data_IF_462746527419
#
_entry.id   IF_462746527419
#
_cell.length_a   1.000
_cell.length_b   1.000
_cell.length_c   1.000
_cell.angle_alpha   90.00
_cell.angle_beta   90.00
_cell.angle_gamma   90.00
#
_symmetry.space_group_name_H-M   'P 1'
#
loop_
_entity.id
_entity.type
_entity.pdbx_description
1 polymer ?
#
# COMPACT_ATOMS: atom_id res chain seq x y z
N UNK A 1 39.09 -18.50 -16.24
CA UNK A 1 37.34 -18.32 -15.51
C UNK A 1 37.59 -18.21 -14.19
N UNK A 2 38.32 -19.42 -13.42
CA UNK A 2 38.42 -19.51 -11.95
C UNK A 2 39.16 -17.83 -11.92
N UNK A 3 40.20 -17.36 -12.63
CA UNK A 3 41.49 -16.59 -12.64
C UNK A 3 40.76 -15.50 -12.20
N UNK A 4 39.77 -15.25 -12.74
CA UNK A 4 39.04 -14.01 -13.07
C UNK A 4 38.34 -13.36 -11.34
N UNK A 5 37.90 -14.82 -10.88
CA UNK A 5 37.35 -15.10 -9.73
C UNK A 5 38.66 -14.70 -8.44
N UNK A 6 39.39 -15.14 -8.57
CA UNK A 6 40.58 -15.23 -7.59
C UNK A 6 41.28 -13.70 -7.88
N UNK A 7 41.14 -12.89 -8.98
CA UNK A 7 41.96 -11.74 -8.97
C UNK A 7 40.49 -10.92 -8.14
N UNK A 8 39.44 -10.71 -8.66
CA UNK A 8 38.35 -10.27 -7.90
C UNK A 8 38.94 -10.33 -6.82
N UNK A 9 38.61 -11.56 -6.32
CA UNK A 9 38.37 -12.28 -4.88
C UNK A 9 39.85 -10.94 -4.32
N UNK A 10 41.09 -10.98 -4.82
CA UNK A 10 42.25 -10.37 -3.97
C UNK A 10 41.99 -8.82 -4.22
N UNK A 11 41.34 -8.39 -5.12
CA UNK A 11 41.04 -6.88 -5.17
C UNK A 11 39.77 -6.24 -4.03
N UNK A 12 39.09 -7.50 -4.29
CA UNK A 12 37.93 -6.79 -3.31
C UNK A 12 37.79 -7.21 -1.70
N UNK A 13 38.51 -8.38 -1.21
CA UNK A 13 38.40 -8.64 -0.38
C UNK A 13 39.90 -8.86 0.46
N UNK A 14 40.67 -7.20 -0.01
CA UNK A 14 42.07 -6.90 1.08
C UNK A 14 42.16 -7.12 2.41
N UNK A 15 43.20 -6.85 2.71
CA UNK A 15 43.88 -7.06 4.28
C UNK A 15 43.73 -8.24 4.84
N UNK A 16 43.61 -9.37 4.06
CA UNK A 16 44.16 -11.06 4.61
C UNK A 16 42.66 -11.64 4.81
N UNK A 17 41.37 -10.95 4.13
CA UNK A 17 40.18 -11.53 4.13
C UNK A 17 39.68 -12.34 3.19
N UNK A 18 40.80 -12.63 2.03
CA UNK A 18 40.37 -13.45 0.82
C UNK A 18 40.33 -14.75 1.29
N UNK A 19 40.50 -15.24 2.41
CA UNK A 19 40.09 -16.82 2.85
C UNK A 19 38.66 -17.12 3.03
N UNK A 20 38.10 -15.94 3.80
CA UNK A 20 36.46 -15.78 4.42
C UNK A 20 35.59 -15.39 2.79
N UNK A 21 36.05 -14.62 1.90
CA UNK A 21 35.85 -14.74 0.89
C UNK A 21 35.70 -15.75 -0.23
N UNK A 22 36.91 -16.42 -0.17
CA UNK A 22 36.86 -17.82 -1.04
C UNK A 22 36.09 -18.98 -0.40
N UNK A 23 36.21 -19.27 0.90
CA UNK A 23 34.93 -19.97 1.44
C UNK A 23 33.88 -19.65 1.35
N UNK A 24 33.32 -18.64 1.05
CA UNK A 24 31.67 -18.10 1.09
C UNK A 24 31.58 -18.13 -0.27
N UNK A 25 32.26 -17.66 -1.70
CA UNK A 25 32.17 -18.02 -2.90
C UNK A 25 31.74 -19.40 -3.37
N UNK A 26 32.99 -20.28 -2.99
CA UNK A 26 32.81 -21.33 -3.18
C UNK A 26 31.72 -22.43 -2.34
N UNK A 27 31.07 -22.18 -2.03
CA UNK A 27 29.27 -22.21 -1.19
C UNK A 27 28.39 -22.56 -2.94
N UNK A 28 28.64 -21.79 -3.88
CA UNK A 28 27.88 -21.59 -4.85
C UNK A 28 28.55 -22.65 -5.96
N UNK A 29 27.79 -23.37 -6.79
CA UNK A 29 28.77 -24.71 -7.91
C UNK A 29 29.02 -24.19 -9.38
N UNK A 30 27.90 -22.58 -9.70
CA UNK A 30 28.29 -22.07 -10.73
C UNK A 30 29.05 -20.33 -10.91
N UNK A 31 29.98 -20.36 -11.75
CA UNK A 31 30.95 -19.41 -11.89
C UNK A 31 29.82 -18.04 -11.96
N UNK A 32 28.76 -18.22 -12.76
CA UNK A 32 28.30 -17.44 -12.87
C UNK A 32 27.62 -16.61 -11.36
N UNK A 33 26.67 -17.37 -10.81
CA UNK A 33 25.97 -17.76 -9.43
C UNK A 33 27.43 -17.24 -8.46
N UNK A 34 28.41 -17.25 -8.28
CA UNK A 34 29.13 -16.82 -8.09
C UNK A 34 30.14 -15.48 -7.91
N UNK A 35 29.71 -14.71 -9.22
CA UNK A 35 29.99 -13.43 -9.64
C UNK A 35 28.68 -12.57 -9.44
N UNK A 36 27.16 -12.65 -9.58
CA UNK A 36 26.34 -12.68 -9.03
C UNK A 36 26.39 -12.10 -7.33
N UNK A 37 26.70 -13.11 -6.26
CA UNK A 37 26.67 -13.18 -5.25
C UNK A 37 28.07 -12.36 -4.98
N UNK A 38 29.53 -12.35 -5.56
CA UNK A 38 30.56 -11.71 -5.22
C UNK A 38 30.18 -9.91 -5.62
N UNK A 39 29.89 -9.92 -6.79
CA UNK A 39 29.72 -8.52 -7.22
C UNK A 39 28.69 -7.82 -7.15
N UNK A 40 27.49 -8.66 -7.99
CA UNK A 40 26.06 -7.66 -8.31
C UNK A 40 25.62 -7.20 -6.96
N UNK A 41 25.34 -8.41 -6.01
CA UNK A 41 24.29 -8.42 -4.61
C UNK A 41 25.42 -7.36 -3.86
N UNK A 42 26.29 -7.09 -3.18
CA UNK A 42 26.78 -6.26 -2.49
C UNK A 42 27.19 -4.89 -2.94
N UNK A 43 27.14 -4.88 -4.31
CA UNK A 43 26.92 -3.37 -5.42
C UNK A 43 25.71 -2.84 -5.26
N UNK A 44 24.77 -4.14 -5.62
CA UNK A 44 23.12 -3.23 -5.20
C UNK A 44 22.57 -2.79 -3.56
N UNK A 45 23.29 -3.91 -3.21
CA UNK A 45 22.94 -3.70 -1.65
C UNK A 45 23.46 -1.96 -1.15
N UNK A 46 24.60 -1.69 -1.71
CA UNK A 46 25.45 -0.59 -1.00
C UNK A 46 24.76 0.74 -1.95
N UNK A 47 24.39 0.20 -2.85
CA UNK A 47 23.87 1.52 -3.74
C UNK A 47 21.97 1.94 -3.20
N UNK A 48 21.56 0.91 -3.09
CA UNK A 48 20.10 1.21 -2.51
C UNK A 48 20.67 1.56 -0.90
N UNK A 49 21.65 1.33 0.16
CA UNK A 49 21.34 1.68 1.18
C UNK A 49 22.28 2.92 1.71
N UNK A 50 22.77 3.44 0.30
CA UNK A 50 23.36 4.85 0.47
C UNK A 50 22.33 5.77 0.08
N UNK A 51 21.70 5.07 -1.03
CA UNK A 51 20.38 5.85 -1.95
C UNK A 51 19.38 6.46 -0.36
N UNK A 52 18.73 5.12 0.62
CA UNK A 52 18.63 5.85 1.34
C UNK A 52 18.73 6.24 2.60
N UNK A 53 19.91 6.61 2.96
CA UNK A 53 20.62 7.43 4.09
C UNK A 53 20.82 9.18 3.04
N UNK A 54 20.97 8.76 1.84
CA UNK A 54 21.41 10.52 1.53
C UNK A 54 19.95 10.68 0.96
N UNK A 55 19.06 10.30 1.21
CA UNK A 55 17.51 10.61 1.38
C UNK A 55 17.29 11.48 2.87
N UNK A 56 17.59 10.90 3.67
CA UNK A 56 17.28 11.38 4.89
C UNK A 56 18.33 12.36 5.63
N UNK A 57 19.84 12.70 4.38
CA UNK A 57 20.61 13.11 4.98
C UNK A 57 20.58 14.83 3.36
N UNK A 58 19.94 14.79 2.72
CA UNK A 58 20.51 15.77 1.55
C UNK A 58 19.04 15.60 0.52
N UNK A 59 18.03 16.68 1.26
CA UNK A 59 16.56 16.66 0.53
C UNK A 59 17.12 17.32 -0.33
N UNK A 60 18.11 18.08 -0.98
CA UNK A 60 18.46 19.24 -2.38
C UNK A 60 19.52 18.89 -3.17
N UNK A 61 20.12 17.80 -2.55
CA UNK A 61 21.43 17.52 -4.03
C UNK A 61 21.41 16.01 -4.28
N UNK A 62 20.38 16.08 -5.39
CA UNK A 62 20.40 14.77 -5.76
C UNK A 62 21.31 14.37 -7.00
N UNK A 63 22.33 15.75 -7.30
CA UNK A 63 23.01 15.53 -8.16
C UNK A 63 24.51 14.29 -7.39
N UNK A 64 24.96 14.89 -6.00
CA UNK A 64 25.79 14.49 -5.23
C UNK A 64 25.68 12.79 -4.64
N UNK A 65 24.61 12.41 -4.75
CA UNK A 65 23.73 11.42 -3.79
C UNK A 65 25.04 10.12 -4.99
N UNK A 66 24.57 9.50 -6.36
CA UNK A 66 25.28 9.08 -6.86
C UNK A 66 26.88 9.18 -6.48
N UNK A 67 27.90 10.19 -6.70
CA UNK A 67 28.69 10.22 -6.76
C UNK A 67 29.06 10.01 -4.93
N UNK A 68 28.32 9.98 -4.19
CA UNK A 68 28.39 9.93 -2.65
C UNK A 68 28.37 8.45 -2.58
N UNK A 69 27.76 7.72 -3.46
CA UNK A 69 27.33 6.36 -3.30
C UNK A 69 28.47 5.57 -3.67
N UNK A 70 29.10 6.21 -4.85
CA UNK A 70 30.37 5.48 -5.63
C UNK A 70 31.25 5.53 -4.62
N UNK A 71 32.01 7.06 -3.78
CA UNK A 71 33.00 7.38 -2.60
C UNK A 71 32.80 6.15 -1.59
N UNK A 72 31.43 5.85 -1.38
CA UNK A 72 31.55 5.23 0.09
C UNK A 72 31.37 4.11 -0.29
N UNK A 73 31.58 3.22 -1.74
CA UNK A 73 31.38 2.04 -1.88
C UNK A 73 32.35 1.69 -2.17
N UNK A 74 33.91 2.10 -2.80
CA UNK A 74 35.29 2.41 -2.89
C UNK A 74 36.14 2.48 -1.26
N UNK A 75 35.61 3.12 -0.73
CA UNK A 75 35.71 3.59 0.92
C UNK A 75 35.89 1.76 1.68
N UNK A 76 34.30 1.48 1.14
CA UNK A 76 34.38 0.07 2.14
C UNK A 76 34.85 -1.17 1.54
N UNK A 77 35.40 -0.81 0.31
CA UNK A 77 36.72 -1.90 -0.43
C UNK A 77 38.09 -1.77 0.29
N UNK A 78 38.03 -0.55 -0.01
CA UNK A 78 39.86 0.12 0.73
C UNK A 78 40.17 -0.24 2.52
N UNK A 79 38.42 -0.10 3.04
CA UNK A 79 38.37 -0.39 4.75
C UNK A 79 38.54 -1.76 4.68
N UNK A 80 38.58 -2.85 3.62
CA UNK A 80 38.25 -4.48 3.55
C UNK A 80 37.10 -5.25 4.16
N UNK A 81 36.44 -3.49 4.76
CA UNK A 81 34.48 -4.22 5.18
C UNK A 81 33.43 -5.05 4.17
N UNK A 82 34.61 -5.19 3.01
CA UNK A 82 33.67 -6.10 1.92
C UNK A 82 33.29 -7.85 2.48
N UNK A 83 33.54 -7.89 3.31
CA UNK A 83 33.50 -9.21 3.97
C UNK A 83 32.15 -9.56 5.06
N UNK A 84 32.40 -8.32 5.37
CA UNK A 84 31.00 -8.12 5.67
C UNK A 84 29.77 -7.61 4.86
N UNK A 85 29.94 -7.05 4.14
CA UNK A 85 29.23 -6.68 3.17
C UNK A 85 28.39 -7.90 2.32
N UNK A 86 29.58 -8.79 1.67
CA UNK A 86 28.91 -9.98 1.62
C UNK A 86 27.89 -11.03 2.44
N UNK A 87 28.63 -10.61 3.88
CA UNK A 87 27.79 -11.64 4.86
C UNK A 87 26.27 -11.05 4.48
N UNK A 88 25.94 -9.92 4.93
CA UNK A 88 24.85 -9.21 4.78
C UNK A 88 24.49 -9.19 3.90
N UNK A 89 25.12 -9.67 3.18
CA UNK A 89 23.94 -10.09 1.52
C UNK A 89 23.38 -10.90 1.62
N UNK A 90 23.85 -11.82 2.12
CA UNK A 90 23.32 -13.24 2.39
C UNK A 90 21.42 -12.55 2.81
N UNK A 91 21.12 -11.84 3.55
CA UNK A 91 20.00 -11.57 4.07
C UNK A 91 19.46 -10.32 3.53
N UNK A 92 20.15 -9.96 2.02
CA UNK A 92 19.57 -8.93 1.40
C UNK A 92 17.89 -8.63 1.17
N UNK A 93 17.37 -9.79 1.00
CA UNK A 93 15.84 -9.82 0.93
C UNK A 93 15.49 -9.17 2.00
N UNK A 94 15.58 -9.60 3.38
CA UNK A 94 15.20 -9.55 4.37
C UNK A 94 15.43 -7.88 5.01
N UNK A 95 16.85 -7.38 4.32
CA UNK A 95 17.23 -6.08 4.28
C UNK A 95 16.47 -5.00 2.99
N UNK A 96 16.03 -5.92 2.26
CA UNK A 96 15.07 -5.12 1.33
C UNK A 96 13.84 -4.84 1.57
N UNK A 97 13.04 -5.85 2.33
CA UNK A 97 11.45 -5.81 3.39
C UNK A 97 12.25 -4.64 4.08
N UNK A 98 12.67 -4.62 5.36
CA UNK A 98 12.94 -3.71 6.27
C UNK A 98 13.12 -2.72 5.67
N UNK A 99 14.26 -2.42 4.56
CA UNK A 99 14.54 -0.65 3.90
C UNK A 99 12.98 -0.25 3.02
N UNK A 100 12.70 -1.44 2.69
CA UNK A 100 11.10 -1.23 1.88
C UNK A 100 10.15 -0.47 2.82
N UNK A 101 9.97 -1.40 3.88
CA UNK A 101 8.89 -1.40 5.15
C UNK A 101 8.94 0.16 5.84
N UNK A 102 10.67 0.46 6.09
CA UNK A 102 10.91 2.03 6.81
C UNK A 102 10.62 2.72 5.63
N UNK A 103 10.82 2.50 4.48
CA UNK A 103 10.69 3.51 3.75
C UNK A 103 9.00 3.99 4.08
N UNK A 104 8.27 3.31 3.53
CA UNK A 104 6.58 3.28 3.81
C UNK A 104 6.41 3.97 4.62
N UNK A 105 6.77 3.49 5.61
CA UNK A 105 6.50 4.18 7.43
C UNK A 105 7.07 5.71 7.30
N UNK A 106 8.16 5.80 6.75
CA UNK A 106 8.73 7.36 7.05
C UNK A 106 7.95 8.14 5.56
N UNK A 107 7.73 7.70 4.43
CA UNK A 107 6.71 8.49 4.01
C UNK A 107 5.06 8.15 4.26
N UNK A 108 4.55 7.27 4.58
CA UNK A 108 3.37 7.43 5.09
C UNK A 108 3.52 8.35 6.26
N UNK A 109 4.08 8.19 7.44
CA UNK A 109 4.00 8.98 8.68
C UNK A 109 4.54 10.76 8.16
N UNK A 110 5.58 10.65 7.34
CA UNK A 110 5.44 12.33 6.71
C UNK A 110 4.39 12.85 6.18
N UNK A 111 3.68 11.80 5.31
CA UNK A 111 2.60 12.28 4.40
C UNK A 111 1.83 13.10 5.75
N UNK A 112 1.42 12.44 7.03
CA UNK A 112 0.73 12.39 8.17
C UNK A 112 0.86 13.46 8.78
N UNK A 113 2.10 13.84 8.90
CA UNK A 113 1.97 15.28 9.58
C UNK A 113 2.27 16.39 9.33
N UNK A 114 2.38 17.05 8.26
CA UNK A 114 2.82 18.05 7.44
C UNK A 114 1.72 18.63 6.34
N UNK A 115 0.47 18.80 6.90
CA UNK A 115 -0.57 20.36 6.38
C UNK A 115 0.23 21.39 6.00
N UNK A 116 0.21 21.87 4.13
CA UNK A 116 0.22 23.32 3.88
C UNK A 116 1.11 23.68 3.44
N UNK A 117 1.43 23.85 2.33
CA UNK A 117 2.58 24.57 0.91
C UNK A 117 2.53 23.89 -0.33
N UNK A 118 2.17 24.59 -0.99
CA UNK A 118 1.72 24.72 -2.37
C UNK A 118 3.31 24.87 -3.28
N UNK A 119 3.86 24.70 -4.14
CA UNK A 119 4.83 25.20 -4.72
C UNK A 119 5.58 25.02 -5.94
N UNK A 120 5.17 24.92 -7.02
CA UNK A 120 5.69 24.57 -8.69
C UNK A 120 7.21 24.14 -8.64
N UNK A 121 7.67 23.61 -9.95
CA UNK A 121 8.98 23.59 -10.32
C UNK A 121 8.96 22.20 -11.25
N UNK A 122 9.40 22.90 -12.52
CA UNK A 122 9.18 22.08 -13.61
C UNK A 122 10.35 20.82 -13.62
N UNK A 123 10.70 20.81 -14.95
CA UNK A 123 11.85 20.58 -15.71
C UNK A 123 12.97 19.56 -15.50
N UNK A 124 13.01 18.43 -16.00
CA UNK A 124 13.90 17.69 -17.01
C UNK A 124 14.28 16.84 -16.55
N UNK A 125 14.36 15.65 -17.59
CA UNK A 125 15.14 14.21 -18.03
C UNK A 125 15.93 13.67 -17.04
N UNK A 126 15.88 12.16 -16.52
CA UNK A 126 16.12 11.20 -17.57
C UNK A 126 15.23 9.62 -17.01
N UNK A 127 14.73 9.50 -17.77
CA UNK A 127 13.57 8.11 -17.48
C UNK A 127 13.22 7.49 -18.32
N UNK A 128 13.91 6.64 -19.09
CA UNK A 128 13.72 5.65 -19.57
C UNK A 128 13.06 4.27 -18.75
N UNK A 129 13.63 3.97 -17.51
CA UNK A 129 13.62 3.31 -17.02
C UNK A 129 12.31 3.18 -15.92
N UNK A 130 11.83 4.49 -15.35
CA UNK A 130 10.84 4.75 -14.66
C UNK A 130 9.49 5.06 -15.41
N UNK A 131 9.40 5.14 -17.02
CA UNK A 131 8.51 5.51 -17.60
C UNK A 131 7.07 3.78 -17.46
N UNK A 132 8.25 2.79 -17.87
CA UNK A 132 7.27 1.45 -18.07
C UNK A 132 6.65 0.94 -16.10
N UNK A 133 7.56 1.26 -15.43
CA UNK A 133 7.22 1.11 -14.02
C UNK A 133 6.15 2.24 -13.52
N UNK A 134 5.85 3.04 -13.95
CA UNK A 134 5.32 4.62 -13.68
C UNK A 134 3.80 4.40 -15.12
N UNK A 135 3.92 3.70 -16.15
CA UNK A 135 2.64 3.20 -16.57
C UNK A 135 1.54 2.65 -16.29
N UNK A 136 2.80 1.25 -15.81
CA UNK A 136 1.93 -0.25 -15.03
C UNK A 136 1.49 0.86 -13.55
N UNK A 137 2.63 1.20 -12.84
CA UNK A 137 2.09 1.76 -11.63
C UNK A 137 0.68 2.89 -11.87
N UNK A 138 0.88 3.64 -12.59
CA UNK A 138 -0.49 4.69 -12.57
C UNK A 138 -1.41 4.33 -13.39
N UNK A 139 -1.27 3.35 -13.97
CA UNK A 139 -2.47 2.55 -14.92
C UNK A 139 -3.01 1.80 -14.07
N UNK A 140 -2.69 0.99 -13.12
CA UNK A 140 -3.29 -0.03 -11.68
C UNK A 140 -3.52 0.83 -10.82
N UNK A 141 -3.03 2.26 -10.43
CA UNK A 141 -3.58 2.94 -9.55
C UNK A 141 -4.70 4.22 -10.26
N UNK A 142 -4.68 4.27 -11.87
CA UNK A 142 -5.81 4.87 -11.61
C UNK A 142 -7.16 4.40 -11.65
N UNK A 143 -7.06 2.58 -12.44
CA UNK A 143 -7.59 1.77 -12.24
C UNK A 143 -8.64 1.90 -10.90
N UNK A 144 -7.27 1.27 -10.07
CA UNK A 144 -8.04 1.43 -8.26
C UNK A 144 -8.91 2.56 -7.97
N UNK A 145 -8.08 3.68 -8.20
CA UNK A 145 -8.56 4.68 -7.81
C UNK A 145 -10.07 4.87 -8.59
N UNK A 146 -10.29 4.60 -9.57
CA UNK A 146 -11.41 4.96 -10.73
C UNK A 146 -12.42 3.82 -9.82
N UNK A 147 -12.27 2.57 -9.48
CA UNK A 147 -12.99 1.80 -8.70
C UNK A 147 -13.56 1.80 -7.85
N UNK A 148 -12.68 2.36 -6.63
CA UNK A 148 -12.89 2.78 -5.76
C UNK A 148 -13.76 3.98 -5.50
N UNK A 149 -13.53 4.85 -6.57
CA UNK A 149 -14.79 6.30 -6.91
C UNK A 149 -15.88 5.95 -6.88
N UNK A 150 -16.07 4.52 -8.24
CA UNK A 150 -17.35 4.13 -8.82
C UNK A 150 -18.07 3.39 -7.16
N UNK A 151 -17.37 2.65 -6.65
CA UNK A 151 -17.99 1.77 -5.41
C UNK A 151 -18.14 3.28 -4.39
N UNK A 152 -17.74 3.89 -3.97
CA UNK A 152 -17.99 5.07 -3.33
C UNK A 152 -19.21 5.85 -4.05
N UNK A 153 -19.62 5.82 -5.11
CA UNK A 153 -20.79 6.93 -5.72
C UNK A 153 -21.80 5.83 -5.57
N UNK A 154 -21.89 4.49 -6.21
CA UNK A 154 -22.84 3.54 -5.88
C UNK A 154 -23.46 3.51 -4.63
N UNK A 155 -22.62 3.61 -3.24
CA UNK A 155 -22.47 3.47 -2.05
C UNK A 155 -23.42 5.03 -1.34
N UNK A 156 -23.01 5.96 -2.13
CA UNK A 156 -23.72 7.18 -2.40
C UNK A 156 -25.04 7.39 -2.32
N UNK A 157 -25.31 7.22 -3.83
CA UNK A 157 -26.49 6.33 -4.46
C UNK A 157 -27.44 6.05 -3.45
N UNK A 158 -27.31 4.50 -3.19
CA UNK A 158 -27.85 3.23 -2.38
C UNK A 158 -28.27 4.29 -0.79
N UNK A 159 -27.54 5.08 -0.03
CA UNK A 159 -27.73 5.65 1.26
C UNK A 159 -29.24 6.75 0.59
N UNK A 160 -28.76 7.46 -0.52
CA UNK A 160 -29.63 7.77 -0.87
C UNK A 160 -31.51 7.76 -1.04
N UNK A 161 -31.07 6.60 -1.91
CA UNK A 161 -32.63 5.55 -1.89
C UNK A 161 -33.24 5.09 -0.31
N UNK A 162 -32.47 4.89 0.33
CA UNK A 162 -32.59 4.26 1.81
C UNK A 162 -33.16 5.61 2.71
N UNK A 163 -32.34 6.46 2.37
CA UNK A 163 -33.09 7.76 3.27
C UNK A 163 -34.65 8.09 2.38
N UNK A 164 -34.91 8.01 0.60
CA UNK A 164 -35.73 8.45 0.52
C UNK A 164 -37.26 7.02 1.36
N UNK A 165 -36.67 6.17 0.83
CA UNK A 165 -37.57 5.07 1.76
C UNK A 165 -37.55 5.08 3.01
N UNK A 166 -37.04 6.00 4.17
CA UNK A 166 -37.30 6.16 5.06
C UNK A 166 -38.27 7.62 5.26
N UNK A 167 -38.41 8.06 4.08
CA UNK A 167 -39.13 9.43 4.31
C UNK A 167 -40.34 9.20 3.88
N UNK A 168 -39.94 8.16 2.89
CA UNK A 168 -41.98 7.56 2.40
C UNK A 168 -42.15 7.13 3.61
N UNK A 169 -41.98 6.25 4.45
CA UNK A 169 -42.37 6.15 5.42
C UNK A 169 -43.02 6.58 6.27
N UNK A 170 -42.13 7.70 6.65
CA UNK A 170 -42.58 8.64 7.83
C UNK A 170 -44.00 9.23 7.19
N UNK A 171 -44.13 9.59 5.86
CA UNK A 171 -45.07 9.92 5.68
C UNK A 171 -46.74 9.53 5.17
N UNK A 172 -46.27 8.26 5.28
CA UNK A 172 -47.59 6.98 4.81
C UNK A 172 -48.34 6.82 5.98
N UNK A 173 -49.36 7.22 5.85
CA UNK A 173 -50.84 6.97 6.66
C UNK A 173 -50.80 5.64 6.51
N UNK A 174 -50.40 4.53 7.90
CA UNK A 174 -50.95 3.17 8.07
C UNK A 174 -52.43 2.67 7.61
N UNK A 175 -52.92 3.71 8.16
CA UNK A 175 -54.53 3.33 7.97
C UNK A 175 -55.13 3.68 6.77
N UNK A 176 -54.63 4.43 5.71
CA UNK A 176 -55.01 4.47 4.30
C UNK A 176 -54.91 2.83 4.02
N UNK A 177 -56.20 2.62 2.85
CA UNK A 177 -55.94 1.54 1.41
C UNK A 177 -54.94 1.71 0.68
N UNK A 178 -53.89 2.51 0.37
CA UNK A 178 -52.66 2.61 -0.29
C UNK A 178 -51.55 2.53 0.62
N UNK A 179 -51.53 2.63 2.01
CA UNK A 179 -50.66 2.64 3.03
C UNK A 179 -50.39 1.02 3.40
N UNK A 180 -51.46 0.42 3.44
CA UNK A 180 -51.50 -1.24 3.05
C UNK A 180 -50.65 -2.05 2.64
N UNK A 181 -51.14 -1.89 1.24
CA UNK A 181 -50.51 -2.24 0.13
C UNK A 181 -49.04 -1.68 0.11
N UNK A 182 -48.76 -0.20 0.22
CA UNK A 182 -47.24 0.14 -0.11
C UNK A 182 -46.57 -0.31 0.89
N UNK A 183 -46.58 -0.85 2.01
CA UNK A 183 -45.54 -1.24 3.19
C UNK A 183 -44.96 -2.17 2.83
N UNK A 184 -45.68 -3.49 2.27
CA UNK A 184 -44.23 -4.64 1.91
C UNK A 184 -43.79 -4.62 0.95
N UNK A 185 -44.43 -3.57 -0.25
CA UNK A 185 -43.60 -3.46 -1.07
C UNK A 185 -42.04 -2.39 -0.73
N UNK A 186 -42.52 -1.30 0.14
CA UNK A 186 -41.30 -0.49 0.69
C UNK A 186 -40.33 -1.17 1.47
N UNK A 187 -41.00 -2.65 1.98
CA UNK A 187 -40.34 -3.44 2.94
C UNK A 187 -39.01 -4.37 2.00
N UNK A 188 -39.77 -4.67 1.14
CA UNK A 188 -38.62 -5.50 0.18
C UNK A 188 -37.88 -4.72 -0.77
N UNK A 189 -38.17 -3.56 -0.69
CA UNK A 189 -37.42 -2.32 -1.89
C UNK A 189 -35.89 -2.20 -0.76
N UNK A 190 -36.79 -1.85 0.66
CA UNK A 190 -35.68 -1.60 2.10
C UNK A 190 -34.78 -2.42 2.04
N UNK A 191 -35.15 -3.86 2.11
CA UNK A 191 -34.17 -4.78 2.25
C UNK A 191 -33.19 -5.45 1.14
N UNK A 192 -33.94 -5.02 -0.34
CA UNK A 192 -32.98 -5.47 -1.27
C UNK A 192 -31.55 -4.23 -1.67
N UNK A 193 -32.27 -2.95 -0.88
CA UNK A 193 -31.00 -1.83 -0.96
C UNK A 193 -30.18 -1.47 0.18
N UNK A 194 -30.54 -2.52 1.43
CA UNK A 194 -29.55 -3.01 2.29
C UNK A 194 -28.60 -4.02 1.81
N UNK A 195 -28.96 -4.84 1.18
CA UNK A 195 -28.21 -6.20 1.32
C UNK A 195 -26.99 -5.16 0.10
N UNK A 196 -27.91 -4.60 -1.25
CA UNK A 196 -26.79 -4.56 -1.96
C UNK A 196 -25.78 -3.31 -1.19
N UNK A 197 -26.16 -2.47 -0.32
CA UNK A 197 -25.14 -1.45 0.47
C UNK A 197 -24.44 -2.09 1.13
N UNK A 198 -24.39 -3.56 2.05
CA UNK A 198 -23.57 -4.32 2.81
C UNK A 198 -22.47 -5.23 1.25
N UNK A 199 -22.65 -5.40 0.54
CA UNK A 199 -22.39 -5.98 -0.51
C UNK A 199 -21.36 -4.65 -1.38
N UNK A 200 -21.58 -3.94 -1.39
CA UNK A 200 -20.92 -2.99 -1.65
C UNK A 200 -19.49 -2.34 -0.77
N UNK A 201 -19.88 -2.28 0.40
CA UNK A 201 -18.86 -1.77 1.53
C UNK A 201 -17.95 -3.20 1.71
N UNK A 202 -18.84 -4.14 1.51
CA UNK A 202 -17.57 -5.21 1.40
C UNK A 202 -16.45 -5.48 0.16
N UNK A 203 -16.98 -5.05 -0.90
CA UNK A 203 -16.40 -5.39 -1.86
C UNK A 203 -15.25 -4.04 -2.20
N UNK A 204 -15.51 -3.00 -1.41
CA UNK A 204 -14.65 -1.67 -0.94
C UNK A 204 -13.55 -2.56 0.07
N UNK A 205 -14.22 -2.85 1.24
CA UNK A 205 -13.19 -2.98 2.19
C UNK A 205 -12.00 -4.21 1.74
N UNK A 206 -12.23 -5.54 0.63
CA UNK A 206 -11.66 -6.13 -0.02
C UNK A 206 -10.66 -5.66 -0.93
N UNK A 207 -11.00 -4.66 -1.44
CA UNK A 207 -10.14 -3.85 -2.62
C UNK A 207 -9.44 -3.15 -1.73
N UNK A 208 -9.01 -2.73 -0.59
CA UNK A 208 -8.09 -1.96 0.76
C UNK A 208 -7.84 -2.70 1.01
N UNK A 209 -8.03 -4.34 1.06
CA UNK A 209 -7.03 -5.41 1.40
C UNK A 209 -7.39 -5.76 3.32
N UNK A 210 -8.32 -4.99 3.59
CA UNK A 210 -9.31 -5.00 5.01
C UNK A 210 -10.03 -6.46 5.06
N UNK A 211 -10.04 -7.47 5.84
CA UNK A 211 -10.72 -8.64 5.59
C UNK A 211 -12.09 -8.27 6.65
N UNK A 212 -12.86 -8.86 5.82
CA UNK A 212 -14.13 -8.41 6.74
C UNK A 212 -14.64 -9.47 7.91
N UNK A 213 -14.70 -8.42 8.87
CA UNK A 213 -14.87 -9.46 10.24
C UNK A 213 -15.40 -8.29 11.59
N UNK A 214 -15.84 -8.91 12.59
CA UNK A 214 -15.71 -8.36 13.98
C UNK A 214 -14.65 -7.51 14.39
N UNK A 215 -13.72 -8.58 14.18
CA UNK A 215 -12.11 -8.12 15.02
C UNK A 215 -11.11 -7.33 14.05
N UNK A 216 -11.62 -6.63 12.56
CA UNK A 216 -10.26 -6.82 12.11
C UNK A 216 -11.02 -4.60 11.25
N UNK A 217 -11.73 -4.32 12.30
CA UNK A 217 -12.01 -2.83 12.19
C UNK A 217 -11.06 -2.30 12.81
N UNK A 218 -10.12 -2.35 13.94
CA UNK A 218 -8.85 -1.88 14.05
C UNK A 218 -8.10 -1.48 13.69
N UNK A 219 -7.97 -1.79 12.00
CA UNK A 219 -6.70 -0.57 10.90
C UNK A 219 -7.76 0.10 10.50
N UNK A 220 -7.52 1.07 11.39
CA UNK A 220 -7.21 2.95 10.96
C UNK A 220 -8.44 3.45 9.76
N UNK A 221 -9.57 2.43 9.08
CA UNK A 221 -10.05 3.28 7.54
C UNK A 221 -11.44 3.89 8.22
N UNK A 222 -11.64 4.99 8.42
CA UNK A 222 -12.53 5.90 8.97
C UNK A 222 -13.63 5.86 8.05
N UNK A 223 -13.62 5.73 6.72
CA UNK A 223 -14.87 5.71 6.14
C UNK A 223 -15.28 4.60 5.77
N UNK A 224 -15.05 3.41 5.69
CA UNK A 224 -15.53 1.99 5.71
C UNK A 224 -16.16 2.24 7.17
N UNK A 225 -15.66 2.47 8.60
CA UNK A 225 -16.56 2.28 9.25
C UNK A 225 -17.63 3.28 9.32
N UNK A 226 -17.29 4.21 9.15
CA UNK A 226 -18.59 5.76 8.55
C UNK A 226 -19.55 4.82 8.16
N UNK A 227 -19.53 3.98 6.79
CA UNK A 227 -20.87 3.47 6.46
C UNK A 227 -21.17 3.04 6.97
N UNK A 228 -20.54 1.79 7.60
CA UNK A 228 -21.02 0.58 8.52
C UNK A 228 -22.03 1.23 9.30
N UNK A 229 -21.55 2.25 10.58
CA UNK A 229 -22.12 3.10 11.39
C UNK A 229 -23.45 3.69 10.96
N UNK A 230 -23.11 3.99 9.78
CA UNK A 230 -24.29 5.12 9.28
C UNK A 230 -25.27 3.68 8.37
N UNK A 231 -25.21 3.04 8.16
CA UNK A 231 -26.11 1.98 7.55
C UNK A 231 -26.98 1.61 8.27
N UNK A 232 -26.02 0.85 9.91
CA UNK A 232 -26.58 0.16 11.49
C UNK A 232 -27.92 1.67 11.68
N UNK A 233 -27.41 2.52 11.85
CA UNK A 233 -28.32 3.90 11.92
C UNK A 233 -29.52 4.04 11.64
N UNK A 234 -29.36 3.90 9.97
CA UNK A 234 -30.30 3.82 9.17
C UNK A 234 -31.31 2.55 9.70
N UNK A 235 -30.80 1.52 9.57
CA UNK A 235 -31.46 0.25 9.70
C UNK A 235 -32.47 0.15 10.71
N UNK A 236 -32.02 1.04 12.03
CA UNK A 236 -32.25 0.51 13.54
C UNK A 236 -33.75 1.64 13.14
N UNK A 237 -33.57 2.44 13.12
CA UNK A 237 -34.41 4.10 12.41
C UNK A 237 -35.42 3.25 11.83
N UNK A 238 -35.06 2.54 10.72
CA UNK A 238 -36.41 2.43 9.71
C UNK A 238 -37.55 1.08 10.17
N UNK A 239 -36.53 0.11 11.16
CA UNK A 239 -37.32 -0.96 12.17
C UNK A 239 -38.01 -0.29 13.26
N UNK A 240 -37.44 0.93 13.73
CA UNK A 240 -37.93 1.86 14.85
C UNK A 240 -39.66 2.25 13.76
N UNK A 241 -39.62 2.83 12.92
CA UNK A 241 -40.83 3.16 12.34
C UNK A 241 -41.51 2.11 11.59
N UNK A 242 -41.19 0.80 11.41
CA UNK A 242 -41.85 -0.43 11.12
C UNK A 242 -42.60 -0.67 12.53
N UNK A 243 -41.78 -1.15 13.36
CA UNK A 243 -42.44 -1.45 14.43
C UNK A 243 -43.71 -0.36 15.03
N UNK A 244 -43.33 1.22 15.06
CA UNK A 244 -44.69 1.78 15.51
C UNK A 244 -45.57 1.94 15.18
N UNK A 245 -46.01 1.74 13.39
CA UNK A 245 -46.86 1.70 12.42
C UNK A 245 -47.91 0.74 12.66
N UNK A 246 -46.94 -0.66 12.30
CA UNK A 246 -47.43 -1.91 13.24
C UNK A 246 -47.87 -2.13 14.23
N UNK A 247 -47.71 -1.42 15.17
CA UNK A 247 -48.63 -1.46 16.54
C UNK A 247 -49.87 0.08 16.31
N UNK A 248 -49.68 0.59 15.10
CA UNK A 248 -51.01 1.60 15.15
C UNK A 248 -51.85 0.98 14.25
N UNK A 249 -51.67 -0.26 14.01
CA UNK A 249 -52.32 -0.98 12.67
C UNK A 249 -53.14 -2.17 13.45
N UNK A 250 -52.82 -2.65 14.26
CA UNK A 250 -53.43 -3.77 15.33
C UNK A 250 -53.78 -3.31 16.26
#
# INVERSE_FOLDING_TARGET
MADIIDILINILCQQGTSGKCSSFISAYPDITQQLVWLVFFPAVFLLLFVFFISEGVTKDAKKYRTLLSIAIFIFVIFQGWYHYALTISKYWFIGVIILGGIYVIIHKMGAAGGGGGSGGGGGGSSRPLKALGSHISKRTMATFTGEEKDINNNIKTKFSLLEGIKNDLKNIDPKSTGGTRALPDLKRDFETNRADCERLIESLAKLRGIEFGDKVLRRGDTQIKGYKDRLTKLVKDIENLYAKDYKKAA
#
